data_IF_591743709043
#
_entry.id   IF_591743709043
#
_cell.length_a   1.000
_cell.length_b   1.000
_cell.length_c   1.000
_cell.angle_alpha   90.00
_cell.angle_beta   90.00
_cell.angle_gamma   90.00
#
_symmetry.space_group_name_H-M   'P 1'
#
loop_
_entity.id
_entity.type
_entity.pdbx_description
1 polymer ?
#
# COMPACT_ATOMS: atom_id res chain seq x y z
N UNK A 1 -21.12 -2.33 6.14
CA UNK A 1 -19.91 -2.69 6.94
C UNK A 1 -19.49 -1.28 7.60
N UNK A 2 -19.74 -1.07 8.77
CA UNK A 2 -19.12 0.12 9.28
C UNK A 2 -17.73 0.32 9.63
N UNK A 3 -17.47 1.71 9.42
CA UNK A 3 -16.19 2.57 9.12
C UNK A 3 -16.21 2.77 10.58
N UNK A 4 -14.54 2.40 10.83
CA UNK A 4 -14.31 3.01 12.10
C UNK A 4 -14.58 4.20 12.64
N UNK A 5 -15.25 4.37 13.16
CA UNK A 5 -15.82 5.71 14.11
C UNK A 5 -14.76 5.63 15.14
N UNK A 6 -14.25 7.03 15.36
CA UNK A 6 -13.84 7.72 16.44
C UNK A 6 -15.06 7.89 17.58
N UNK A 7 -14.10 8.19 19.01
CA UNK A 7 -15.31 8.46 20.19
C UNK A 7 -16.64 9.15 19.78
N UNK A 8 -15.71 10.16 19.09
CA UNK A 8 -16.80 11.42 18.12
C UNK A 8 -17.55 11.07 17.30
N UNK A 9 -17.58 9.95 16.96
CA UNK A 9 -18.33 8.88 15.90
C UNK A 9 -18.20 9.67 14.76
N UNK A 10 -16.79 10.30 14.38
CA UNK A 10 -16.42 10.52 12.97
C UNK A 10 -16.00 9.12 12.53
N UNK A 11 -15.60 9.78 11.02
CA UNK A 11 -15.10 8.48 10.06
C UNK A 11 -13.81 8.57 10.19
N UNK A 12 -13.03 7.59 11.09
CA UNK A 12 -11.84 7.10 10.70
C UNK A 12 -11.01 6.87 9.25
N UNK A 13 -9.97 7.63 8.98
CA UNK A 13 -9.73 7.00 7.22
C UNK A 13 -9.07 6.13 7.39
N UNK A 14 -9.62 4.76 5.97
CA UNK A 14 -9.32 3.76 6.58
C UNK A 14 -7.73 3.43 5.78
N UNK A 15 -6.77 2.59 6.79
CA UNK A 15 -5.33 2.33 6.35
C UNK A 15 -5.51 0.81 5.32
N UNK A 16 -4.83 0.79 4.00
CA UNK A 16 -4.67 -0.04 3.49
C UNK A 16 -3.19 -0.22 2.84
N UNK A 17 -2.80 -1.36 3.44
CA UNK A 17 -1.44 -1.85 2.85
C UNK A 17 -1.41 -2.93 1.78
N UNK A 18 -0.48 -2.20 1.05
CA UNK A 18 -0.36 -3.02 -0.55
C UNK A 18 1.13 -4.39 0.04
N UNK A 19 0.67 -5.93 -0.13
CA UNK A 19 1.65 -6.79 0.37
C UNK A 19 1.94 -7.40 -0.70
N UNK A 20 3.47 -7.68 -0.99
CA UNK A 20 3.38 -9.18 -1.36
C UNK A 20 4.91 -9.27 -1.49
N UNK A 21 5.45 -10.89 -1.06
CA UNK A 21 6.88 -10.39 -1.06
C UNK A 21 7.46 -10.73 -1.97
N UNK A 22 6.82 -11.19 -3.35
CA UNK A 22 7.59 -11.55 -4.41
C UNK A 22 7.83 -9.46 -5.20
N UNK A 23 9.05 -9.63 -5.28
CA UNK A 23 9.47 -8.43 -6.25
C UNK A 23 8.18 -8.24 -7.57
N UNK A 24 8.66 -7.12 -8.19
CA UNK A 24 7.91 -7.26 -9.71
C UNK A 24 6.83 -7.51 -9.81
N UNK A 25 5.48 -7.63 -8.54
CA UNK A 25 4.46 -8.08 -8.78
C UNK A 25 3.30 -6.39 -8.98
N UNK A 26 3.80 -5.25 -9.18
CA UNK A 26 2.86 -4.36 -9.12
C UNK A 26 2.28 -3.38 -8.08
N UNK A 27 3.46 -3.56 -6.49
CA UNK A 27 2.71 -3.09 -5.34
C UNK A 27 3.03 -1.72 -5.86
N UNK A 28 3.99 -1.06 -6.03
CA UNK A 28 4.34 0.46 -5.73
C UNK A 28 3.55 0.78 -7.04
N UNK A 29 3.51 0.23 -8.10
CA UNK A 29 2.50 1.03 -9.41
C UNK A 29 1.06 1.18 -8.44
N UNK A 30 0.69 -0.20 -8.38
CA UNK A 30 -0.49 0.31 -7.23
C UNK A 30 -0.98 1.43 -6.59
N UNK A 31 -0.20 1.52 -5.91
CA UNK A 31 -0.04 2.21 -4.50
C UNK A 31 -0.03 3.65 -5.02
N UNK A 32 0.94 3.48 -5.89
CA UNK A 32 0.54 5.19 -6.53
C UNK A 32 -0.36 5.23 -7.67
N UNK A 33 -0.87 4.58 -8.15
CA UNK A 33 -1.82 4.71 -9.09
C UNK A 33 -3.25 4.48 -8.36
N UNK A 34 -3.56 3.89 -7.28
CA UNK A 34 -4.79 3.45 -6.78
C UNK A 34 -4.74 4.48 -5.70
N UNK A 35 -3.61 5.44 -5.33
CA UNK A 35 -4.26 6.75 -4.19
C UNK A 35 -3.93 8.39 -5.07
N UNK A 36 -3.97 7.71 -6.57
CA UNK A 36 -3.77 8.79 -6.99
C UNK A 36 -5.14 8.92 -7.70
N UNK A 37 -6.01 7.64 -8.19
CA UNK A 37 -7.20 7.49 -8.44
C UNK A 37 -7.91 7.59 -7.61
N UNK A 38 -8.20 7.49 -6.20
CA UNK A 38 -9.08 7.68 -4.82
C UNK A 38 -9.04 9.36 -4.64
N UNK A 39 -7.93 10.11 -4.71
CA UNK A 39 -7.78 11.16 -4.83
C UNK A 39 -8.82 11.79 -6.25
N UNK A 40 -8.53 11.77 -7.61
CA UNK A 40 -9.62 12.24 -8.47
C UNK A 40 -11.11 11.59 -7.51
N UNK A 41 -11.37 10.60 -6.86
CA UNK A 41 -12.82 10.64 -6.94
C UNK A 41 -12.89 11.01 -5.65
N UNK A 42 -12.18 12.46 -5.01
CA UNK A 42 -12.38 13.55 -3.95
C UNK A 42 -11.68 13.40 -2.65
N UNK A 43 -11.60 11.51 -2.68
CA UNK A 43 -10.91 11.75 -1.17
C UNK A 43 -9.43 12.07 -0.87
N UNK A 44 -9.36 12.23 0.33
CA UNK A 44 -8.45 12.84 0.93
C UNK A 44 -7.32 11.33 1.19
N UNK A 45 -6.09 11.82 0.23
CA UNK A 45 -5.19 10.24 0.88
C UNK A 45 -3.33 10.16 1.13
N UNK A 46 -3.44 9.81 2.00
CA UNK A 46 -2.03 9.69 2.28
C UNK A 46 -1.03 8.36 1.46
N UNK A 47 -0.54 8.54 0.71
CA UNK A 47 0.57 7.88 0.56
C UNK A 47 1.79 7.23 1.44
N UNK A 48 1.94 6.40 1.48
CA UNK A 48 3.09 6.01 2.47
C UNK A 48 3.78 4.92 2.03
N UNK A 49 5.60 5.19 1.58
CA UNK A 49 6.34 4.62 1.00
C UNK A 49 7.25 4.22 2.12
N UNK A 50 6.57 2.50 2.37
CA UNK A 50 7.61 1.88 3.46
C UNK A 50 9.30 1.35 2.45
N UNK A 51 8.84 1.46 1.46
CA UNK A 51 9.85 0.73 0.65
C UNK A 51 11.62 1.72 0.36
N UNK A 52 12.58 1.37 1.06
CA UNK A 52 13.76 1.78 1.37
C UNK A 52 14.13 2.16 0.15
N UNK A 53 13.70 2.00 -1.25
CA UNK A 53 14.11 2.09 -2.57
C UNK A 53 12.93 3.74 -3.16
N UNK A 54 12.43 3.61 -2.31
CA UNK A 54 11.41 5.22 -2.52
C UNK A 54 10.81 5.38 -3.90
N UNK A 55 10.77 3.78 -4.01
CA UNK A 55 9.68 3.89 -5.67
C UNK A 55 8.62 4.85 -6.17
N UNK A 56 8.07 4.64 -4.61
CA UNK A 56 6.73 5.58 -4.69
C UNK A 56 6.84 7.00 -4.58
N UNK A 57 7.95 7.45 -3.31
CA UNK A 57 8.09 8.53 -3.38
C UNK A 57 8.43 9.63 -4.93
N UNK A 58 9.11 8.88 -5.49
CA UNK A 58 9.83 8.84 -6.85
C UNK A 58 8.93 8.80 -8.12
N UNK A 59 7.63 8.21 -7.87
CA UNK A 59 6.36 7.83 -8.82
C UNK A 59 5.43 8.77 -8.71
N UNK A 60 5.45 9.93 -7.67
CA UNK A 60 4.50 10.76 -7.28
C UNK A 60 5.31 12.48 -7.57
N UNK A 61 6.36 11.97 -7.85
CA UNK A 61 7.41 13.59 -8.84
C UNK A 61 8.35 14.14 -7.53
N UNK A 62 8.77 13.48 -6.30
CA UNK A 62 9.94 13.97 -5.66
C UNK A 62 10.92 13.62 -6.00
N UNK A 63 12.11 13.99 -5.63
CA UNK A 63 13.41 13.60 -5.93
C UNK A 63 13.88 12.87 -4.39
N UNK A 64 14.58 11.99 -4.32
CA UNK A 64 14.95 11.28 -3.19
C UNK A 64 15.94 12.01 -2.45
N UNK A 65 17.13 12.54 -3.40
CA UNK A 65 18.23 13.56 -2.73
C UNK A 65 17.38 14.80 -2.37
N UNK A 66 16.32 15.07 -2.51
CA UNK A 66 16.11 16.76 -1.90
C UNK A 66 14.64 16.36 -0.27
N UNK A 67 15.04 14.77 -0.28
CA UNK A 67 13.89 14.65 0.88
C UNK A 67 14.72 14.50 2.37
N UNK A 68 14.17 15.81 3.31
CA UNK A 68 14.98 15.93 3.97
C UNK A 68 15.03 15.04 5.57
N UNK A 69 13.53 14.84 5.37
CA UNK A 69 12.99 13.80 6.48
C UNK A 69 12.07 12.91 5.85
N UNK A 70 11.66 11.64 6.41
CA UNK A 70 11.06 10.50 5.57
C UNK A 70 10.05 9.64 7.01
N UNK A 71 9.41 9.10 6.86
CA UNK A 71 9.20 7.84 7.16
C UNK A 71 10.21 7.40 8.41
N UNK A 72 11.40 7.24 8.33
CA UNK A 72 12.69 7.02 9.17
C UNK A 72 12.65 7.98 10.18
N UNK A 73 12.68 9.11 10.07
CA UNK A 73 12.21 10.10 11.43
C UNK A 73 11.36 9.49 12.30
N UNK A 74 10.35 9.33 11.13
CA UNK A 74 8.90 9.07 12.26
C UNK A 74 9.40 7.75 13.00
N UNK A 75 9.91 6.72 12.41
CA UNK A 75 10.09 5.24 13.33
C UNK A 75 11.29 5.43 14.30
N UNK A 76 12.27 6.64 14.31
CA UNK A 76 12.83 6.94 15.27
C UNK A 76 12.18 7.80 16.36
N UNK A 77 11.45 8.65 16.05
CA UNK A 77 10.90 9.59 17.00
C UNK A 77 11.48 10.71 16.96
N UNK A 78 11.91 11.09 16.05
CA UNK A 78 12.53 12.83 15.99
C UNK A 78 11.75 13.08 15.19
N UNK A 79 10.93 13.45 14.28
CA UNK A 79 9.62 13.71 13.53
C UNK A 79 8.47 13.52 13.95
N UNK A 80 7.30 13.70 14.07
CA UNK A 80 5.97 13.39 13.65
C UNK A 80 5.44 13.28 12.16
N UNK A 81 4.71 12.37 12.35
CA UNK A 81 3.88 12.19 11.05
C UNK A 81 3.64 13.63 10.53
N UNK A 82 2.99 14.64 11.07
CA UNK A 82 2.13 15.60 10.27
C UNK A 82 4.25 17.14 9.80
N UNK A 83 4.86 16.50 10.37
CA UNK A 83 6.47 17.44 10.15
C UNK A 83 7.14 16.72 9.04
N UNK A 84 6.50 15.31 8.38
CA UNK A 84 7.34 14.90 7.42
C UNK A 84 6.63 14.99 5.58
N UNK A 85 4.64 14.87 6.20
CA UNK A 85 4.08 14.49 5.00
C UNK A 85 4.11 15.58 3.97
N UNK A 86 4.74 15.53 2.60
CA UNK A 86 4.54 16.84 1.64
C UNK A 86 3.30 16.04 0.79
N UNK A 87 3.00 17.52 0.45
CA UNK A 87 1.83 17.42 -0.73
C UNK A 87 2.58 17.82 -1.95
N UNK A 88 1.77 16.41 -2.45
CA UNK A 88 2.17 16.50 -3.86
C UNK A 88 1.38 17.67 -5.02
N UNK A 89 1.41 17.41 -6.22
CA UNK A 89 1.03 18.35 -7.23
C UNK A 89 -0.10 18.10 -7.72
N UNK A 90 -0.43 16.62 -7.42
CA UNK A 90 -1.68 15.95 -7.23
C UNK A 90 -2.70 16.25 -6.18
N UNK A 91 -3.80 16.82 -6.91
CA UNK A 91 -5.06 17.42 -5.88
C UNK A 91 -5.52 16.28 -4.95
N UNK A 92 -5.88 16.26 -3.42
CA UNK A 92 -6.22 15.29 -2.36
C UNK A 92 -4.76 14.25 -1.96
N UNK A 93 -3.92 14.49 -3.13
CA UNK A 93 -2.86 13.29 -2.44
C UNK A 93 -1.55 14.18 -1.84
N UNK A 94 -1.67 13.36 -0.66
CA UNK A 94 -0.23 13.72 0.30
C UNK A 94 0.65 12.72 0.45
N UNK A 95 2.19 12.82 0.55
CA UNK A 95 3.21 11.59 0.52
C UNK A 95 3.65 11.26 2.58
N UNK A 96 3.79 10.23 2.32
CA UNK A 96 4.86 10.39 3.56
C UNK A 96 6.45 9.53 3.24
N UNK A 97 7.37 10.40 2.43
CA UNK A 97 8.43 9.76 1.68
C UNK A 97 9.06 8.60 2.36
N UNK A 98 9.77 7.86 1.94
CA UNK A 98 10.87 7.22 2.18
C UNK A 98 12.22 7.85 2.04
N UNK A 99 13.20 7.18 2.67
CA UNK A 99 14.74 7.58 2.74
C UNK A 99 15.37 5.91 2.72
N UNK A 100 16.88 5.99 2.04
CA UNK A 100 17.54 4.87 2.35
C UNK A 100 17.95 4.26 3.84
N UNK A 101 18.06 4.89 4.51
CA UNK A 101 18.32 4.72 5.78
C UNK A 101 17.15 4.32 6.64
N UNK A 102 16.02 3.95 6.10
CA UNK A 102 14.67 3.17 6.38
C UNK A 102 15.42 1.67 6.10
N UNK A 103 16.18 1.27 5.21
CA UNK A 103 16.95 -0.22 4.93
C UNK A 103 17.38 -0.52 6.15
N UNK A 104 18.00 0.20 7.39
CA UNK A 104 18.50 -0.35 8.97
C UNK A 104 17.25 -0.34 10.34
N UNK A 105 16.15 0.06 9.68
CA UNK A 105 15.38 0.37 10.88
C UNK A 105 14.88 -0.96 11.38
N UNK A 106 14.78 -2.14 10.96
CA UNK A 106 14.72 -3.23 11.39
C UNK A 106 15.34 -3.51 12.56
N UNK A 107 16.79 -3.26 12.27
CA UNK A 107 17.80 -3.48 13.31
C UNK A 107 17.55 -2.55 14.59
N UNK A 108 16.99 -1.71 14.06
CA UNK A 108 17.63 -0.35 15.53
C UNK A 108 16.10 -0.90 15.75
N UNK A 109 14.70 -0.95 15.75
CA UNK A 109 13.93 -1.48 16.41
C UNK A 109 13.99 -3.11 16.62
N UNK A 110 14.92 -3.40 16.57
CA UNK A 110 15.45 -4.64 17.08
C UNK A 110 16.08 -4.39 18.58
N UNK A 111 17.22 -3.42 18.32
CA UNK A 111 18.08 -3.24 19.37
C UNK A 111 17.10 -2.37 20.72
N UNK A 112 15.90 -1.66 20.13
CA UNK A 112 15.51 -0.39 21.26
C UNK A 112 14.46 -1.49 21.95
N UNK A 113 14.19 -2.51 21.62
CA UNK A 113 13.34 -3.74 21.91
C UNK A 113 14.26 -4.06 22.57
N UNK A 114 15.42 -4.59 22.63
CA UNK A 114 16.24 -5.11 23.67
C UNK A 114 16.43 -4.21 24.84
N UNK A 115 17.07 -3.19 25.14
CA UNK A 115 17.41 -2.10 26.15
C UNK A 115 16.06 -2.04 26.60
N UNK A 116 14.82 -1.75 25.84
CA UNK A 116 13.71 -1.54 26.54
C UNK A 116 12.63 -2.32 26.85
N UNK A 117 12.66 -3.49 26.95
CA UNK A 117 11.57 -4.38 26.92
C UNK A 117 10.01 -4.22 27.10
N UNK A 118 9.77 -2.93 27.25
CA UNK A 118 8.13 -2.58 27.45
C UNK A 118 7.97 -1.61 25.87
N UNK A 119 9.04 -1.46 24.98
CA UNK A 119 8.83 -1.26 23.42
C UNK A 119 8.46 -1.79 22.46
N UNK A 120 6.80 -1.78 22.16
CA UNK A 120 6.57 -1.87 20.98
C UNK A 120 6.48 -2.22 19.86
N UNK A 121 8.10 -2.57 19.09
CA UNK A 121 8.13 -2.87 18.16
C UNK A 121 7.47 -2.93 17.05
N UNK A 122 6.59 -3.55 17.21
CA UNK A 122 5.90 -3.57 15.84
C UNK A 122 4.48 -3.22 15.95
N UNK A 123 4.19 -2.13 16.97
CA UNK A 123 3.27 -0.74 16.65
C UNK A 123 3.39 0.28 16.67
N UNK A 124 4.86 0.66 16.33
CA UNK A 124 5.44 2.19 16.11
C UNK A 124 4.83 2.79 15.20
N UNK A 125 4.71 2.01 13.86
CA UNK A 125 3.74 2.70 12.87
C UNK A 125 2.26 3.52 12.98
N UNK A 126 1.85 2.36 13.39
CA UNK A 126 0.11 2.13 14.13
C UNK A 126 -0.25 3.35 14.63
N UNK A 127 0.74 3.23 15.88
CA UNK A 127 0.60 4.51 16.96
C UNK A 127 1.02 5.93 16.21
N UNK A 128 2.10 6.34 15.52
CA UNK A 128 2.25 7.52 14.75
C UNK A 128 1.00 7.69 13.84
N UNK A 129 0.37 6.57 13.27
CA UNK A 129 -0.62 6.84 12.07
C UNK A 129 -1.92 7.46 12.80
N UNK A 130 -2.31 6.95 13.54
CA UNK A 130 -3.38 6.98 14.58
C UNK A 130 -3.52 8.50 15.00
N UNK A 131 -2.77 9.08 14.84
CA UNK A 131 -2.54 10.73 15.03
C UNK A 131 -2.98 11.72 14.26
N UNK A 132 -2.90 10.89 12.86
CA UNK A 132 -3.26 11.88 11.69
C UNK A 132 -4.10 10.76 10.49
N UNK A 133 -4.63 9.91 11.18
CA UNK A 133 -5.41 9.44 10.96
C UNK A 133 -6.77 10.24 10.27
N UNK A 134 -7.42 11.19 11.30
CA UNK A 134 -8.59 12.12 10.66
C UNK A 134 -8.81 12.86 9.64
N UNK A 135 -7.17 12.92 9.13
CA UNK A 135 -7.05 14.26 8.28
C UNK A 135 -6.81 13.78 6.95
N UNK A 136 -6.92 12.01 7.13
CA UNK A 136 -7.30 11.10 5.72
C UNK A 136 -8.83 10.49 5.71
N UNK A 137 -9.39 10.08 4.23
CA UNK A 137 -10.32 9.38 4.68
C UNK A 137 -9.72 8.11 3.77
N UNK A 138 -8.46 8.03 3.25
CA UNK A 138 -7.63 6.75 2.82
C UNK A 138 -6.10 6.62 3.40
N UNK A 139 -4.91 5.81 3.61
CA UNK A 139 -3.91 5.63 3.89
C UNK A 139 -3.61 4.51 3.53
N UNK A 140 -2.64 4.75 2.24
CA UNK A 140 -2.09 3.60 1.09
C UNK A 140 -0.69 3.34 1.55
N UNK A 141 -0.75 2.11 2.08
CA UNK A 141 1.10 1.84 2.53
C UNK A 141 2.18 1.03 1.07
N UNK A 142 3.04 1.49 0.33
CA UNK A 142 3.45 0.35 -0.15
C UNK A 142 4.29 -0.21 0.59
N UNK A 143 4.33 -1.23 0.55
CA UNK A 143 5.05 -2.06 1.64
C UNK A 143 6.71 -3.00 0.50
N UNK A 144 7.51 -2.62 1.09
CA UNK A 144 9.10 -3.28 0.51
C UNK A 144 8.24 -4.59 0.23
N UNK A 145 9.26 -5.59 -0.61
CA UNK A 145 9.27 -6.89 -0.64
C UNK A 145 10.11 -7.93 0.03
N UNK A 146 9.54 -7.69 1.33
CA UNK A 146 9.77 -9.00 2.36
C UNK A 146 8.42 -8.68 3.28
N UNK A 147 8.45 -10.02 4.44
CA UNK A 147 8.03 -9.97 5.60
C UNK A 147 8.75 -9.33 7.00
N UNK A 148 9.65 -8.40 7.19
CA UNK A 148 10.47 -8.13 8.05
C UNK A 148 9.58 -7.17 9.17
N UNK A 149 10.34 -6.24 10.00
CA UNK A 149 9.42 -6.31 10.94
C UNK A 149 8.74 -4.72 10.68
N UNK A 150 9.25 -4.00 9.51
CA UNK A 150 8.47 -3.20 8.26
C UNK A 150 7.32 -3.06 8.07
N UNK A 151 7.30 -4.86 7.63
CA UNK A 151 6.00 -5.17 6.77
C UNK A 151 4.84 -5.79 7.94
N UNK A 152 5.40 -5.98 9.01
CA UNK A 152 4.78 -6.12 10.58
C UNK A 152 4.24 -5.07 10.71
N UNK A 153 5.06 -4.16 10.99
CA UNK A 153 4.60 -2.82 11.25
C UNK A 153 3.22 -2.09 10.39
N UNK A 154 3.72 -2.38 8.96
CA UNK A 154 2.52 -2.11 8.35
C UNK A 154 1.26 -2.49 8.52
N UNK A 155 1.21 -4.25 8.56
CA UNK A 155 0.32 -5.30 8.89
C UNK A 155 -0.62 -4.31 9.92
N UNK A 156 0.09 -4.43 11.36
CA UNK A 156 -0.46 -3.97 12.83
C UNK A 156 -1.07 -2.69 12.58
N UNK A 157 -0.60 -1.64 11.59
CA UNK A 157 -1.05 -0.63 11.38
C UNK A 157 -2.24 -0.63 10.73
N UNK A 158 -2.96 -1.34 9.61
CA UNK A 158 -3.71 -1.45 8.68
C UNK A 158 -5.50 -1.69 9.10
N UNK A 159 -6.38 -1.67 8.51
CA UNK A 159 -7.39 -2.36 8.55
C UNK A 159 -7.49 -3.34 7.46
N UNK A 160 -6.61 -3.26 6.33
CA UNK A 160 -6.37 -4.19 5.44
C UNK A 160 -5.90 -4.38 4.35
N UNK A 161 -5.83 -5.33 4.07
CA UNK A 161 -4.69 -5.75 2.80
C UNK A 161 -4.83 -5.78 1.44
N UNK A 162 -4.63 -5.43 0.35
CA UNK A 162 -4.72 -5.69 -1.03
C UNK A 162 -3.41 -6.41 -1.39
N UNK A 163 -3.26 -7.46 -2.05
CA UNK A 163 -2.34 -8.55 -2.84
C UNK A 163 -2.30 -8.15 -3.52
N UNK A 164 -1.59 -7.94 -4.14
CA UNK A 164 -0.95 -7.61 -6.05
C UNK A 164 -0.53 -9.11 -6.41
N UNK A 165 -0.99 -9.96 -7.35
CA UNK A 165 -0.69 -10.66 -8.03
C UNK A 165 -0.51 -10.88 -8.95
N UNK A 166 0.75 -10.93 -9.64
CA UNK A 166 1.05 -10.71 -11.14
C UNK A 166 0.70 -12.62 -11.88
N UNK A 167 -0.35 -12.61 -13.02
CA UNK A 167 -1.15 -13.26 -13.87
C UNK A 167 -0.06 -14.56 -14.47
N UNK A 168 0.88 -14.90 -13.48
CA UNK A 168 2.43 -15.55 -13.91
C UNK A 168 1.96 -17.55 -13.87
N UNK A 169 2.97 -18.01 -13.97
CA UNK A 169 2.57 -19.32 -13.53
C UNK A 169 3.11 -19.98 -11.61
N UNK A 170 3.71 -18.97 -11.11
CA UNK A 170 3.77 -19.56 -9.65
C UNK A 170 3.51 -18.39 -8.90
N UNK A 171 1.92 -17.66 -9.19
CA UNK A 171 1.05 -16.87 -8.60
C UNK A 171 0.71 -17.42 -7.25
N UNK A 172 0.82 -18.48 -7.14
CA UNK A 172 0.00 -18.91 -5.44
C UNK A 172 1.39 -19.56 -4.82
N UNK A 173 2.01 -19.74 -5.44
CA UNK A 173 3.62 -20.52 -4.65
C UNK A 173 3.40 -19.21 -3.49
N UNK A 174 4.05 -18.31 -3.66
CA UNK A 174 4.43 -16.66 -2.52
C UNK A 174 2.95 -16.36 -2.09
N UNK A 175 1.96 -16.67 -2.48
CA UNK A 175 1.09 -16.04 -1.35
C UNK A 175 0.75 -17.15 -0.34
N UNK A 176 0.85 -18.14 0.02
CA UNK A 176 0.77 -19.23 1.15
C UNK A 176 1.71 -18.35 1.89
N UNK A 177 3.07 -18.09 2.08
CA UNK A 177 4.05 -17.72 3.52
C UNK A 177 3.26 -16.40 3.97
N UNK A 178 2.34 -15.20 2.94
CA UNK A 178 2.19 -14.06 2.86
C UNK A 178 0.65 -14.43 3.83
N UNK A 179 -0.03 -15.06 3.34
CA UNK A 179 -1.39 -15.32 4.35
C UNK A 179 -0.80 -16.11 5.83
N UNK A 180 0.10 -16.56 5.70
CA UNK A 180 0.82 -17.32 6.98
C UNK A 180 1.18 -15.84 7.76
N UNK A 181 1.79 -14.88 7.22
CA UNK A 181 2.26 -13.87 8.35
C UNK A 181 1.46 -12.83 8.71
N UNK A 182 0.38 -12.85 7.77
CA UNK A 182 -1.10 -11.72 7.60
C UNK A 182 -2.17 -12.61 8.98
N UNK A 183 -2.45 -14.09 8.94
CA UNK A 183 -3.20 -14.74 9.75
C UNK A 183 -2.04 -14.78 11.35
N UNK A 184 -0.55 -14.50 11.37
CA UNK A 184 -0.16 -14.83 12.42
C UNK A 184 -0.27 -13.25 13.10
N UNK A 185 -0.09 -12.02 12.04
CA UNK A 185 -0.47 -10.65 12.27
C UNK A 185 -2.15 -10.37 13.28
N UNK A 186 -2.82 -11.06 12.64
CA UNK A 186 -3.99 -10.77 12.88
C UNK A 186 -4.40 -11.81 14.32
N UNK A 187 -3.80 -12.68 14.64
CA UNK A 187 -3.57 -13.64 15.90
C UNK A 187 -2.88 -12.84 17.04
N UNK A 188 -2.05 -12.11 16.81
CA UNK A 188 -1.00 -11.70 17.73
C UNK A 188 -0.79 -10.42 18.12
N UNK A 189 -0.72 -9.49 16.89
CA UNK A 189 -0.78 -8.07 16.98
C UNK A 189 -2.40 -7.23 16.37
N UNK A 190 -3.08 -7.40 15.36
CA UNK A 190 -4.04 -7.23 14.80
C UNK A 190 -5.25 -7.11 14.66
N UNK A 191 -5.62 -8.23 15.26
CA UNK A 191 -6.99 -9.20 15.28
C UNK A 191 -8.30 -8.39 14.29
N UNK A 192 -8.15 -6.89 14.25
CA UNK A 192 -8.92 -6.55 13.17
C UNK A 192 -8.49 -6.31 11.41
N UNK A 193 -7.40 -6.63 11.77
CA UNK A 193 -6.71 -6.61 10.07
C UNK A 193 -7.43 -7.83 9.41
N UNK A 194 -8.14 -7.00 7.94
CA UNK A 194 -8.60 -8.01 6.74
C UNK A 194 -7.81 -8.03 5.67
N UNK A 195 -8.60 -9.42 4.69
CA UNK A 195 -7.69 -9.40 3.57
C UNK A 195 -8.73 -8.51 2.78
N UNK A 196 -8.54 -7.46 2.13
CA UNK A 196 -9.49 -6.16 1.41
C UNK A 196 -9.90 -7.52 -0.04
N UNK A 197 -8.72 -7.70 -0.62
CA UNK A 197 -8.99 -8.31 -1.67
C UNK A 197 -7.12 -8.78 -2.07
N UNK A 198 -7.64 -9.34 -3.68
CA UNK A 198 -6.48 -9.94 -4.34
C UNK A 198 -6.75 -9.32 -5.87
N UNK A 199 -5.75 -8.26 -6.05
CA UNK A 199 -5.80 -7.59 -7.49
C UNK A 199 -4.44 -8.44 -8.37
N UNK A 200 -5.20 -8.66 -9.46
CA UNK A 200 -4.64 -9.44 -10.49
C UNK A 200 -4.01 -8.33 -11.95
N UNK A 201 -2.75 -8.29 -11.50
CA UNK A 201 -1.93 -7.54 -12.04
C UNK A 201 -0.70 -7.83 -13.32
N UNK A 202 -0.63 -7.22 -14.08
CA UNK A 202 0.11 -7.55 -15.63
C UNK A 202 -0.32 -8.33 -16.21
N UNK A 203 -1.56 -8.83 -16.51
CA UNK A 203 -2.69 -9.55 -17.43
C UNK A 203 -2.17 -9.24 -19.23
N UNK A 204 -1.38 -10.47 -19.45
CA UNK A 204 -1.49 -10.11 -21.18
C UNK A 204 -3.00 -11.27 -21.45
N UNK A 205 -3.56 -10.64 -22.26
CA UNK A 205 -4.62 -11.19 -22.78
C UNK A 205 -4.77 -12.11 -24.06
N UNK A 206 -3.48 -12.55 -24.20
CA UNK A 206 -2.80 -12.79 -25.60
C UNK A 206 -2.10 -14.36 -24.90
N UNK A 207 -1.88 -14.51 -23.88
CA UNK A 207 -1.54 -15.65 -23.63
C UNK A 207 -3.16 -16.79 -22.62
N UNK A 208 -2.85 -18.15 -22.98
CA UNK A 208 -3.99 -18.66 -22.58
C UNK A 208 -3.57 -19.13 -20.67
N UNK A 209 -2.43 -19.08 -20.46
CA UNK A 209 -1.59 -19.36 -19.07
C UNK A 209 -2.07 -17.65 -18.11
N UNK A 210 -2.45 -16.96 -19.08
CA UNK A 210 -2.91 -15.49 -18.09
C UNK A 210 -4.62 -16.07 -17.89
N UNK A 211 -5.19 -16.69 -18.45
CA UNK A 211 -6.50 -16.82 -18.37
C UNK A 211 -6.29 -17.99 -17.09
N UNK A 212 -5.83 -19.17 -16.91
CA UNK A 212 -5.81 -20.47 -16.13
C UNK A 212 -5.29 -19.79 -15.21
N UNK A 213 -4.64 -18.76 -14.32
CA UNK A 213 -3.98 -18.84 -13.12
C UNK A 213 -5.01 -17.50 -12.61
N UNK A 214 -5.92 -16.79 -13.79
CA UNK A 214 -6.93 -16.12 -13.12
C UNK A 214 -7.88 -17.27 -12.25
N UNK A 215 -7.85 -17.83 -13.25
CA UNK A 215 -9.39 -19.04 -12.52
C UNK A 215 -9.19 -19.77 -11.53
N UNK A 216 -7.64 -20.33 -11.31
CA UNK A 216 -7.24 -20.73 -10.03
C UNK A 216 -6.98 -19.61 -8.84
N UNK A 217 -6.85 -18.37 -9.06
CA UNK A 217 -6.92 -17.53 -8.09
C UNK A 217 -8.20 -17.18 -7.81
N UNK A 218 -9.22 -17.04 -8.60
CA UNK A 218 -10.50 -16.90 -8.46
C UNK A 218 -11.11 -18.01 -8.02
N UNK A 219 -11.25 -19.29 -7.88
CA UNK A 219 -11.22 -20.50 -7.38
C UNK A 219 -10.58 -20.44 -5.72
N UNK A 220 -9.66 -20.03 -5.53
CA UNK A 220 -8.83 -19.81 -3.97
C UNK A 220 -9.64 -18.54 -2.86
N UNK A 221 -9.58 -17.75 -4.39
CA UNK A 221 -9.80 -16.28 -3.15
C UNK A 221 -11.35 -16.37 -3.10
N UNK A 222 -12.17 -16.64 -4.40
CA UNK A 222 -13.73 -16.41 -4.31
C UNK A 222 -13.95 -14.64 -4.84
N UNK A 223 -15.05 -14.08 -3.80
CA UNK A 223 -15.00 -12.91 -3.62
C UNK A 223 -14.15 -11.59 -3.63
N UNK A 224 -12.89 -12.13 -2.84
CA UNK A 224 -12.08 -11.36 -2.83
C UNK A 224 -11.10 -11.15 -3.51
N UNK A 225 -11.27 -11.64 -5.03
CA UNK A 225 -10.40 -11.69 -6.14
C UNK A 225 -11.78 -10.22 -6.50
N UNK A 226 -10.43 -9.31 -6.93
CA UNK A 226 -11.04 -7.91 -7.14
C UNK A 226 -11.44 -8.01 -8.98
N UNK A 227 -12.92 -7.20 -9.40
CA UNK A 227 -13.21 -7.39 -10.39
C UNK A 227 -12.56 -6.65 -11.46
N UNK A 228 -11.87 -6.04 -11.21
CA UNK A 228 -10.78 -4.72 -11.89
C UNK A 228 -9.45 -5.70 -11.88
N UNK A 229 -9.15 -5.97 -12.93
CA UNK A 229 -7.58 -6.49 -13.61
C UNK A 229 -7.04 -5.11 -14.07
N UNK A 230 -5.59 -5.25 -14.05
CA UNK A 230 -4.15 -4.29 -14.20
C UNK A 230 -3.79 -4.79 -15.40
N UNK A 231 -3.66 -4.33 -16.75
CA UNK A 231 -3.48 -4.98 -17.69
C UNK A 231 -2.06 -4.89 -17.59
N UNK A 232 -1.37 -5.77 -18.71
CA UNK A 232 0.78 -5.30 -18.87
C UNK A 232 0.77 -4.59 -19.70
N UNK A 233 0.63 -3.26 -19.08
CA UNK A 233 1.15 -2.26 -20.20
C UNK A 233 2.83 -1.50 -19.89
N UNK A 234 3.47 -1.40 -21.33
CA UNK A 234 4.71 -0.29 -20.85
C UNK A 234 4.35 1.17 -20.30
N UNK A 235 3.82 2.13 -20.54
CA UNK A 235 3.15 3.08 -19.97
C UNK A 235 2.96 3.07 -18.20
N UNK A 236 2.81 1.60 -18.05
CA UNK A 236 2.60 1.64 -15.95
C UNK A 236 4.11 1.67 -15.48
N UNK A 237 4.96 1.26 -16.34
CA UNK A 237 6.38 1.30 -16.16
C UNK A 237 7.00 2.50 -16.02
N UNK A 238 6.57 3.48 -17.69
CA UNK A 238 6.99 4.88 -17.58
C UNK A 238 6.69 5.46 -16.81
N UNK A 239 5.27 5.75 -16.25
CA UNK A 239 4.92 7.04 -15.64
C UNK A 239 5.18 7.35 -14.05
N UNK A 240 6.13 6.42 -13.65
CA UNK A 240 7.03 6.82 -12.17
C UNK A 240 8.44 7.10 -12.62
N UNK A 241 9.08 7.23 -13.89
CA UNK A 241 10.21 8.14 -14.45
C UNK A 241 10.17 9.44 -15.01
N UNK A 242 8.61 9.58 -15.18
CA UNK A 242 8.46 10.96 -15.24
C UNK A 242 8.05 11.52 -14.26
N UNK A 243 7.64 10.86 -13.12
CA UNK A 243 7.07 11.22 -11.70
C UNK A 243 5.61 11.55 -11.91
N UNK A 244 5.05 10.72 -12.44
CA UNK A 244 3.36 10.98 -12.40
C UNK A 244 2.30 9.73 -12.32
N UNK A 245 1.24 9.83 -11.93
CA UNK A 245 0.73 8.43 -11.68
C UNK A 245 0.10 8.36 -13.33
N UNK A 246 -0.26 7.14 -13.91
CA UNK A 246 -0.66 7.06 -15.01
C UNK A 246 -1.86 7.76 -15.28
N UNK A 247 -3.06 8.50 -14.65
CA UNK A 247 -3.94 9.38 -14.67
C UNK A 247 -3.34 10.39 -15.33
N UNK A 248 -2.72 10.83 -14.48
CA UNK A 248 -1.44 11.70 -15.26
C UNK A 248 -0.64 11.93 -16.13
N UNK A 249 -0.23 11.10 -16.13
CA UNK A 249 1.02 10.76 -17.08
C UNK A 249 -0.06 10.22 -18.58
N UNK A 250 -0.79 9.46 -18.99
CA UNK A 250 -1.31 8.79 -20.11
C UNK A 250 -3.12 8.81 -19.54
N UNK A 251 -3.74 9.79 -19.83
CA UNK A 251 -5.23 9.60 -18.95
C UNK A 251 -5.82 8.97 -19.56
N UNK A 252 -6.15 8.87 -21.03
CA UNK A 252 -6.73 7.38 -22.00
C UNK A 252 -6.76 6.48 -22.09
N UNK A 253 -5.32 6.03 -21.57
CA UNK A 253 -4.96 4.98 -21.00
C UNK A 253 -5.74 3.81 -21.10
N UNK A 254 -5.82 2.36 -21.49
CA UNK A 254 -6.24 1.37 -20.60
C UNK A 254 -5.65 0.87 -19.19
N UNK A 255 -4.67 1.81 -18.92
CA UNK A 255 -4.10 1.58 -17.51
C UNK A 255 -4.74 2.55 -16.47
N UNK A 256 -4.76 3.54 -17.04
CA UNK A 256 -6.14 4.81 -16.73
C UNK A 256 -7.09 3.88 -16.15
N UNK A 257 -8.08 4.16 -16.77
CA UNK A 257 -9.26 3.25 -16.72
C UNK A 257 -9.19 2.05 -16.24
N UNK A 258 -8.55 0.96 -16.13
CA UNK A 258 -7.82 0.47 -15.02
C UNK A 258 -7.86 0.58 -13.40
N UNK A 259 -6.91 1.47 -13.28
CA UNK A 259 -7.10 2.04 -11.79
C UNK A 259 -8.30 3.19 -11.37
N UNK A 260 -8.52 3.79 -12.33
CA UNK A 260 -9.76 4.29 -12.18
C UNK A 260 -11.21 3.45 -11.63
N UNK A 261 -11.20 1.93 -12.44
CA UNK A 261 -12.01 1.51 -11.91
C UNK A 261 -11.88 0.42 -10.58
N UNK A 262 -11.07 0.27 -10.30
CA UNK A 262 -10.19 -0.10 -9.13
C UNK A 262 -10.74 0.38 -7.77
N UNK A 263 -10.49 1.93 -8.15
CA UNK A 263 -10.03 2.81 -6.86
C UNK A 263 -12.17 3.10 -6.74
N UNK A 264 -12.71 2.82 -7.87
CA UNK A 264 -14.48 2.95 -7.56
C UNK A 264 -14.68 1.40 -6.72
N UNK A 265 -14.02 0.50 -7.23
CA UNK A 265 -14.65 -0.82 -6.55
C UNK A 265 -13.53 -0.64 -5.28
N UNK A 266 -12.39 0.29 -4.83
CA UNK A 266 -12.00 -0.03 -3.19
C UNK A 266 -13.25 0.90 -2.61
N UNK A 267 -13.54 1.97 -3.12
CA UNK A 267 -14.48 2.99 -2.47
C UNK A 267 -16.24 2.07 -2.22
N UNK A 268 -16.40 1.44 -3.22
CA UNK A 268 -17.43 0.87 -3.06
C UNK A 268 -17.21 -0.80 -2.00
N UNK A 269 -16.31 -1.10 -1.47
CA UNK A 269 -16.21 -2.18 -0.64
C UNK A 269 -16.11 -1.66 0.66
N UNK A 270 -15.89 -0.57 0.20
CA UNK A 270 -15.84 -0.09 2.11
C UNK A 270 -16.98 0.94 2.56
N UNK A 271 -17.67 1.14 1.79
CA UNK A 271 -19.60 1.60 1.56
C UNK A 271 -19.14 3.42 1.69
N UNK A 272 -18.28 3.80 0.82
CA UNK A 272 -18.09 4.88 0.38
C UNK A 272 -18.03 5.60 -0.66
N UNK A 273 -19.90 4.98 -1.24
CA UNK A 273 -20.07 5.43 -2.31
C UNK A 273 -21.34 5.97 -2.28
#
# INVERSE_FOLDING_TARGET
MNMSKNEKGEIMGKIISLVNQKGGVGKTTTSINLSASLAMYGQRVLLLDLDPQGNATTGVGFNKGDIERSVYDVFNGTAEVSDVVLRTKFKNLSLLPSSLQLAGIDIELLEKGRENPTFQKAFQLRDKLNMVRENYDYIIIDCPPSLGLITTNALTASDSVIIPVQCEFFALEGITQLLNAIMLTQKKLNPELKLEGVLLTMFDSKTNLGIEVIEEIRSYFKEKVYTTIIPRLIRLAEAPSHGKPIIAYDPKSKGSQAYLNLAKEVIERNGNA
#
